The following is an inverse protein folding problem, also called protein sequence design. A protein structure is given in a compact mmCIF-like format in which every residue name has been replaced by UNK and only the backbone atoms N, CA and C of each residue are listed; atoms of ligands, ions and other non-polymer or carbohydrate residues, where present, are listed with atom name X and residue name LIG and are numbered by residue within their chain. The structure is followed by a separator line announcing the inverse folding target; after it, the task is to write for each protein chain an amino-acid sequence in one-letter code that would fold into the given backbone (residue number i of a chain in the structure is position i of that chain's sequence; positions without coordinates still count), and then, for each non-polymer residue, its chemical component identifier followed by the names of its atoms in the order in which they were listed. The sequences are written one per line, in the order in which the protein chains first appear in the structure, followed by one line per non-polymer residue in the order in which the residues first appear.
data_IF_010311264073
#
_entry.id   IF_010311264073
#
_cell.length_a   1.000
_cell.length_b   1.000
_cell.length_c   1.000
_cell.angle_alpha   90.00
_cell.angle_beta   90.00
_cell.angle_gamma   90.00
#
_symmetry.space_group_name_H-M   'P 1'
#
loop_
_entity.id
_entity.type
_entity.pdbx_description
1 polymer ?
#
# COMPACT_ATOMS: atom_id res chain seq x y z
N UNK A 1 14.64 -11.48 -26.02
CA UNK A 1 15.64 -10.96 -25.97
C UNK A 1 15.85 -11.25 -24.06
N UNK A 2 16.46 -11.35 -24.33
CA UNK A 2 16.97 -11.38 -22.34
C UNK A 2 17.77 -10.49 -22.52
N UNK A 3 17.87 -9.35 -21.53
CA UNK A 3 18.23 -8.04 -21.31
C UNK A 3 18.74 -8.26 -19.73
N UNK A 4 19.96 -8.30 -19.70
CA UNK A 4 20.89 -8.76 -18.35
C UNK A 4 20.86 -7.78 -17.62
N UNK A 5 19.89 -8.00 -16.41
CA UNK A 5 20.09 -6.74 -15.67
C UNK A 5 21.29 -6.44 -14.64
N UNK A 6 21.85 -5.99 -14.57
CA UNK A 6 23.26 -5.87 -14.08
C UNK A 6 22.78 -5.05 -12.46
N UNK A 7 22.80 -5.34 -11.38
CA UNK A 7 22.94 -4.81 -10.34
C UNK A 7 23.54 -4.54 -9.55
N UNK A 8 24.41 -3.14 -9.00
CA UNK A 8 25.32 -2.82 -8.05
C UNK A 8 24.72 -2.58 -6.93
N UNK A 9 25.32 -3.56 -6.17
CA UNK A 9 25.03 -3.66 -4.86
C UNK A 9 25.90 -3.16 -3.79
N UNK A 10 26.05 -2.85 -2.70
CA UNK A 10 26.95 -2.71 -1.64
C UNK A 10 27.22 -4.20 -1.36
N UNK A 11 28.53 -4.10 -0.66
CA UNK A 11 29.31 -5.95 -1.03
C UNK A 11 28.35 -6.62 0.55
N UNK A 12 28.36 -5.95 1.45
CA UNK A 12 27.88 -6.19 2.52
C UNK A 12 26.66 -6.53 2.75
N UNK A 13 25.96 -5.35 2.04
CA UNK A 13 24.03 -5.56 1.77
C UNK A 13 23.66 -6.88 0.91
N UNK A 14 24.86 -7.34 0.02
CA UNK A 14 24.78 -8.15 -0.98
C UNK A 14 25.07 -9.66 0.00
N UNK A 15 25.39 -9.26 0.84
CA UNK A 15 26.29 -11.02 1.31
C UNK A 15 25.12 -10.96 2.54
N UNK A 16 24.37 -9.88 3.51
CA UNK A 16 23.35 -10.34 4.09
C UNK A 16 21.97 -10.58 3.59
N UNK A 17 21.56 -9.65 2.02
CA UNK A 17 20.47 -10.78 1.48
C UNK A 17 20.87 -12.03 0.71
N UNK A 18 21.91 -12.18 0.09
CA UNK A 18 22.19 -13.50 0.08
C UNK A 18 22.18 -14.62 1.21
N UNK A 19 22.61 -14.58 2.37
CA UNK A 19 22.31 -15.33 3.56
C UNK A 19 20.63 -15.14 3.67
N UNK A 20 19.91 -14.27 3.69
CA UNK A 20 18.63 -14.54 4.19
C UNK A 20 17.54 -15.14 3.23
N UNK A 21 17.90 -15.10 2.06
CA UNK A 21 17.43 -15.42 0.38
C UNK A 21 17.91 -17.26 0.50
N UNK A 22 19.59 -17.99 0.86
CA UNK A 22 19.62 -18.74 1.19
C UNK A 22 18.84 -19.74 2.39
N UNK A 23 18.46 -18.99 3.35
CA UNK A 23 17.44 -19.90 4.38
C UNK A 23 16.41 -20.08 3.88
N UNK A 24 15.89 -19.17 3.02
CA UNK A 24 14.69 -19.92 1.88
C UNK A 24 15.15 -20.92 0.87
N UNK A 25 16.63 -21.01 0.53
CA UNK A 25 16.82 -22.10 -0.98
C UNK A 25 16.28 -21.13 -2.03
N UNK A 26 16.68 -19.99 -2.01
CA UNK A 26 16.91 -19.11 -3.22
C UNK A 26 18.15 -18.34 -3.65
N UNK A 27 18.60 -18.21 -4.55
CA UNK A 27 19.30 -17.60 -5.05
C UNK A 27 19.20 -16.12 -5.28
N UNK A 28 20.21 -14.85 -5.28
CA UNK A 28 20.25 -13.59 -4.97
C UNK A 28 18.86 -12.94 -6.40
N UNK A 29 19.17 -13.77 -7.55
CA UNK A 29 18.73 -13.59 -8.89
C UNK A 29 17.27 -13.97 -8.92
N UNK A 30 16.80 -15.48 -7.78
CA UNK A 30 15.69 -15.94 -8.34
C UNK A 30 14.35 -15.07 -7.17
N UNK A 31 15.33 -14.58 -5.68
CA UNK A 31 14.48 -13.86 -4.71
C UNK A 31 14.19 -12.62 -5.74
N UNK A 32 15.06 -11.35 -6.86
CA UNK A 32 14.72 -10.48 -7.11
C UNK A 32 13.51 -10.94 -8.23
N UNK A 33 13.60 -11.54 -8.99
CA UNK A 33 12.51 -12.59 -10.17
C UNK A 33 11.70 -12.42 -9.40
N UNK A 34 11.24 -12.90 -8.27
CA UNK A 34 9.70 -13.03 -7.25
C UNK A 34 9.46 -11.86 -6.47
N UNK A 35 10.37 -11.09 -6.59
CA UNK A 35 10.22 -9.65 -6.00
C UNK A 35 9.58 -8.52 -6.89
N UNK A 36 10.38 -8.75 -8.61
CA UNK A 36 9.75 -8.12 -9.60
C UNK A 36 8.44 -8.38 -10.15
N UNK A 37 8.07 -10.07 -10.05
CA UNK A 37 6.92 -10.58 -10.25
C UNK A 37 5.69 -10.05 -9.36
N UNK A 38 5.65 -9.70 -8.08
CA UNK A 38 5.09 -9.37 -7.05
C UNK A 38 4.77 -8.04 -6.91
N UNK A 39 5.80 -7.58 -7.62
CA UNK A 39 5.58 -5.79 -8.28
C UNK A 39 4.27 -5.88 -9.00
N UNK A 40 4.75 -6.29 -10.04
CA UNK A 40 3.73 -6.43 -11.73
C UNK A 40 2.67 -6.72 -11.17
N UNK A 41 2.26 -8.11 -10.31
CA UNK A 41 0.90 -8.83 -10.08
C UNK A 41 0.29 -7.72 -9.48
N UNK A 42 0.56 -7.23 -8.09
CA UNK A 42 0.06 -6.44 -6.97
C UNK A 42 -0.55 -4.86 -7.76
N UNK A 43 0.64 -4.47 -8.58
CA UNK A 43 0.60 -2.96 -8.45
C UNK A 43 1.23 -1.94 -7.46
N UNK A 44 1.85 -2.92 -6.58
CA UNK A 44 2.31 -2.55 -4.92
C UNK A 44 3.69 -3.05 -5.04
N UNK A 45 4.44 -2.19 -4.23
CA UNK A 45 5.82 -2.74 -3.94
C UNK A 45 5.63 -2.74 -2.47
N UNK A 46 6.06 -4.56 -2.26
CA UNK A 46 5.97 -4.94 -1.04
C UNK A 46 7.04 -4.71 -0.01
N UNK A 47 7.15 -3.38 0.05
CA UNK A 47 8.10 -2.95 1.40
C UNK A 47 6.75 -2.44 2.18
N UNK A 48 6.96 -2.66 3.41
CA UNK A 48 6.85 -1.64 4.47
C UNK A 48 7.08 -0.29 4.85
N UNK A 49 6.82 0.58 4.36
CA UNK A 49 7.15 1.92 4.49
C UNK A 49 6.22 1.97 5.70
N UNK A 50 7.10 2.09 7.04
CA UNK A 50 6.30 2.21 8.10
C UNK A 50 6.53 3.47 8.80
N UNK A 51 7.82 3.92 8.30
CA UNK A 51 8.55 5.39 8.25
C UNK A 51 8.05 6.01 7.63
N UNK A 52 6.89 5.91 6.96
CA UNK A 52 6.05 7.54 5.68
C UNK A 52 4.99 7.25 6.64
N UNK A 53 4.42 5.97 7.58
CA UNK A 53 3.57 6.48 8.07
C UNK A 53 3.15 6.86 9.49
N UNK A 54 3.79 8.04 10.25
CA UNK A 54 3.96 8.71 11.18
C UNK A 54 3.93 10.16 10.86
N UNK A 55 3.44 10.24 9.68
CA UNK A 55 2.56 11.86 9.21
C UNK A 55 1.42 10.98 8.57
N UNK A 56 0.77 10.08 8.93
CA UNK A 56 -1.16 9.72 8.74
C UNK A 56 -1.13 8.60 10.09
N UNK A 57 -1.20 9.12 11.39
CA UNK A 57 -2.14 8.76 12.23
C UNK A 57 -3.52 8.91 11.62
N UNK A 58 -4.51 8.28 11.40
CA UNK A 58 -5.71 8.22 11.28
C UNK A 58 -6.50 9.29 12.19
N UNK A 59 -6.61 10.49 11.97
CA UNK A 59 -7.22 11.64 12.56
C UNK A 59 -8.33 10.47 13.26
N UNK A 60 -8.80 10.65 14.40
CA UNK A 60 -10.24 10.01 15.21
C UNK A 60 -11.11 9.98 14.33
N UNK A 61 -11.87 10.90 13.50
CA UNK A 61 -12.37 11.50 12.36
C UNK A 61 -12.72 10.65 11.06
N UNK A 62 -11.30 9.62 11.06
CA UNK A 62 -11.17 9.01 10.17
C UNK A 62 -11.88 7.61 10.10
N UNK A 63 -10.90 7.46 11.87
CA UNK A 63 -12.02 5.78 12.13
C UNK A 63 -12.66 6.09 12.38
N UNK A 64 -13.92 7.19 13.00
CA UNK A 64 -15.27 7.08 13.32
C UNK A 64 -15.67 6.49 12.01
N UNK A 65 -15.55 7.42 11.08
CA UNK A 65 -16.04 6.89 9.41
C UNK A 65 -15.87 5.79 8.86
N UNK A 66 -14.69 4.91 9.11
CA UNK A 66 -14.56 3.81 9.12
C UNK A 66 -15.88 3.10 9.71
N UNK A 67 -15.61 3.29 11.01
CA UNK A 67 -16.83 2.72 11.70
C UNK A 67 -17.98 2.73 11.26
N UNK A 68 -18.82 3.93 11.08
CA UNK A 68 -19.83 4.19 10.64
C UNK A 68 -20.15 3.53 9.33
N UNK A 69 -19.26 3.38 8.55
CA UNK A 69 -19.38 2.63 6.98
C UNK A 69 -19.50 1.08 7.45
N UNK A 70 -19.25 0.54 8.24
CA UNK A 70 -18.75 -0.60 8.68
C UNK A 70 -20.42 -1.01 9.66
N UNK A 71 -20.61 -0.22 10.43
CA UNK A 71 -22.31 -0.31 10.87
C UNK A 71 -22.99 -0.26 10.31
N UNK A 72 -23.29 -0.21 8.80
CA UNK A 72 -24.44 0.37 7.83
C UNK A 72 -25.12 1.63 7.65
N UNK A 73 -24.79 2.69 8.31
CA UNK A 73 -25.05 3.68 8.85
C UNK A 73 -24.60 4.60 8.12
N UNK A 74 -24.91 4.48 6.72
CA UNK A 74 -24.77 5.25 5.42
C UNK A 74 -25.42 5.91 4.69
N UNK A 75 -25.24 7.02 4.84
CA UNK A 75 -26.67 8.48 3.88
C UNK A 75 -26.11 7.88 2.22
N UNK A 76 -27.29 7.15 1.78
CA UNK A 76 -26.90 6.85 0.57
C UNK A 76 -27.98 7.93 -0.28
N UNK A 77 -27.45 8.54 -1.06
CA UNK A 77 -27.96 9.62 -2.54
C UNK A 77 -28.40 8.73 -3.71
N UNK A 78 -29.85 9.01 -4.00
CA UNK A 78 -30.07 8.31 -5.50
C UNK A 78 -29.51 9.19 -6.53
N UNK A 79 -29.20 10.66 -6.60
CA UNK A 79 -28.31 11.52 -7.26
C UNK A 79 -27.66 12.34 -6.55
N UNK A 80 -26.69 12.72 -7.51
CA UNK A 80 -25.61 13.94 -6.95
C UNK A 80 -26.60 15.19 -6.54
N UNK A 81 -27.17 15.58 -7.32
CA UNK A 81 -28.30 16.66 -7.24
C UNK A 81 -29.18 16.59 -5.39
N UNK A 82 -29.12 15.44 -5.03
CA UNK A 82 -29.81 14.81 -3.79
C UNK A 82 -28.52 15.12 -2.63
N UNK A 83 -27.43 14.95 -2.94
CA UNK A 83 -26.29 15.05 -1.99
C UNK A 83 -25.95 16.34 -1.79
N UNK A 84 -26.03 17.01 -2.94
CA UNK A 84 -25.73 18.73 -2.81
C UNK A 84 -26.53 19.20 -2.46
N UNK A 85 -27.73 19.07 -2.04
CA UNK A 85 -29.17 19.71 -1.30
C UNK A 85 -28.99 19.40 0.05
N UNK A 86 -28.65 18.32 0.38
CA UNK A 86 -28.03 17.57 1.99
C UNK A 86 -26.84 18.28 2.47
N UNK A 87 -26.24 18.84 1.29
CA UNK A 87 -24.58 18.99 1.83
C UNK A 87 -24.96 20.95 2.04
N UNK A 88 -25.66 21.43 1.08
CA UNK A 88 -26.04 22.52 1.73
C UNK A 88 -26.79 22.81 2.77
N UNK A 89 -28.00 22.40 3.00
CA UNK A 89 -28.24 22.27 4.60
C UNK A 89 -27.34 21.87 5.68
N UNK A 90 -26.80 21.07 5.83
CA UNK A 90 -25.74 21.01 6.61
C UNK A 90 -25.10 21.84 6.97
N UNK A 91 -24.30 22.92 6.18
CA UNK A 91 -23.38 24.08 6.19
C UNK A 91 -23.97 25.28 6.53
N UNK A 92 -25.57 25.66 6.92
CA UNK A 92 -26.00 26.52 7.26
C UNK A 92 -26.84 26.22 9.11
N UNK A 93 -26.32 25.65 9.66
CA UNK A 93 -27.21 25.20 10.79
C UNK A 93 -25.76 25.09 12.35
#
# INVERSE_FOLDING_TARGET
MSNNFNMSFDPTAKEQFAKVVGEYGLTVPQAFKLFANQVIKTGVIPLSFDWAKNDKIPTDKLLNAISELEQGDVLTYDSLDDFVKAYDTTSKS
#
